data_IF_256078486741
#
_entry.id   IF_256078486741
#
_cell.length_a   1.000
_cell.length_b   1.000
_cell.length_c   1.000
_cell.angle_alpha   90.00
_cell.angle_beta   90.00
_cell.angle_gamma   90.00
#
_symmetry.space_group_name_H-M   'P 1'
#
loop_
_entity.id
_entity.type
_entity.pdbx_description
1 polymer ?
#
# COMPACT_ATOMS: atom_id res chain seq x y z
N UNK A 1 -1.20 -23.22 16.62
CA UNK A 1 -1.49 -22.61 15.23
C UNK A 1 -1.11 -23.57 14.26
N UNK A 2 -0.64 -24.54 13.64
CA UNK A 2 0.00 -25.34 12.82
C UNK A 2 -1.02 -26.25 12.70
N UNK A 3 -1.37 -27.14 13.67
CA UNK A 3 -2.83 -27.85 13.60
C UNK A 3 -4.24 -26.88 13.61
N UNK A 4 -4.38 -25.82 14.27
CA UNK A 4 -5.27 -24.67 13.58
C UNK A 4 -5.59 -24.11 12.06
N UNK A 5 -4.27 -24.00 11.52
CA UNK A 5 -4.09 -24.01 10.30
C UNK A 5 -4.32 -25.18 9.28
N UNK A 6 -4.01 -26.38 9.46
CA UNK A 6 -4.31 -27.54 9.11
C UNK A 6 -6.12 -28.01 8.63
N UNK A 7 -6.44 -27.27 10.24
CA UNK A 7 -8.32 -27.37 10.53
C UNK A 7 -8.49 -26.51 9.21
N UNK A 8 -8.03 -25.31 9.48
CA UNK A 8 -8.87 -24.66 8.36
C UNK A 8 -8.81 -24.68 7.10
N UNK A 9 -7.64 -25.01 6.69
CA UNK A 9 -7.14 -25.42 5.25
C UNK A 9 -8.30 -26.64 4.81
N UNK A 10 -8.42 -27.85 5.76
CA UNK A 10 -9.19 -28.76 5.52
C UNK A 10 -10.61 -28.56 4.91
N UNK A 11 -11.26 -27.26 5.57
CA UNK A 11 -12.12 -26.69 5.20
C UNK A 11 -12.46 -25.87 3.87
N UNK A 12 -11.72 -25.58 3.38
CA UNK A 12 -11.40 -24.96 2.18
C UNK A 12 -11.42 -25.76 0.69
N UNK A 13 -10.91 -27.05 0.99
CA UNK A 13 -10.90 -27.86 -0.06
C UNK A 13 -11.92 -28.52 -1.02
N UNK A 14 -11.48 -28.30 -2.27
CA UNK A 14 -12.49 -28.09 -3.05
C UNK A 14 -14.24 -29.36 -2.95
N UNK A 15 -13.62 -30.16 -2.46
CA UNK A 15 -14.62 -31.24 -2.33
C UNK A 15 -15.94 -31.28 -0.72
N UNK A 16 -14.75 -30.13 0.00
CA UNK A 16 -15.30 -29.61 1.21
C UNK A 16 -16.99 -29.04 1.65
N UNK A 17 -17.78 -29.44 1.17
CA UNK A 17 -19.02 -28.60 1.54
C UNK A 17 -19.48 -28.03 2.98
N UNK A 18 -18.68 -28.94 4.04
CA UNK A 18 -19.13 -28.86 5.02
C UNK A 18 -18.97 -27.23 5.59
N UNK A 19 -20.45 -26.59 6.45
CA UNK A 19 -20.14 -25.73 6.55
C UNK A 19 -19.29 -25.23 7.92
N UNK A 20 -18.44 -23.96 7.78
CA UNK A 20 -17.38 -23.71 9.02
C UNK A 20 -18.14 -23.56 9.93
N UNK A 21 -17.68 -24.63 11.63
CA UNK A 21 -18.39 -24.84 12.32
C UNK A 21 -18.45 -23.43 13.20
N UNK A 22 -19.72 -23.19 14.35
CA UNK A 22 -20.21 -22.05 14.55
C UNK A 22 -19.03 -21.36 15.55
N UNK A 23 -18.57 -22.54 16.48
CA UNK A 23 -17.51 -22.05 17.34
C UNK A 23 -15.92 -21.41 16.87
N UNK A 24 -15.76 -21.57 15.43
CA UNK A 24 -14.81 -20.94 14.95
C UNK A 24 -15.22 -19.85 14.61
N UNK A 25 -16.40 -19.58 13.78
CA UNK A 25 -16.75 -18.12 13.62
C UNK A 25 -17.08 -17.45 15.21
N UNK A 26 -17.10 -17.74 16.16
CA UNK A 26 -17.62 -17.65 17.21
C UNK A 26 -16.04 -16.65 17.77
N UNK A 27 -15.28 -18.09 17.95
CA UNK A 27 -13.55 -17.08 18.44
C UNK A 27 -13.10 -16.31 17.62
N UNK A 28 -13.90 -15.85 16.39
CA UNK A 28 -12.70 -15.21 15.75
C UNK A 28 -13.99 -13.45 15.60
N UNK A 29 -14.76 -13.63 16.03
CA UNK A 29 -15.80 -12.19 16.00
C UNK A 29 -15.32 -11.89 17.49
N UNK A 30 -14.27 -12.21 18.10
CA UNK A 30 -13.58 -11.64 19.23
C UNK A 30 -12.36 -11.07 18.59
N UNK A 31 -12.56 -9.62 18.66
CA UNK A 31 -11.53 -8.05 17.92
C UNK A 31 -10.14 -8.35 18.47
N UNK A 32 -10.26 -8.60 19.88
CA UNK A 32 -9.17 -8.64 20.44
C UNK A 32 -8.63 -9.63 20.69
N UNK A 33 -8.74 -11.16 20.09
CA UNK A 33 -8.07 -12.25 19.05
C UNK A 33 -7.40 -12.06 18.23
N UNK A 34 -8.28 -11.47 17.46
CA UNK A 34 -7.66 -10.92 15.75
C UNK A 34 -6.21 -9.49 16.11
N UNK A 35 -7.14 -8.94 16.94
CA UNK A 35 -5.79 -7.69 16.91
C UNK A 35 -4.97 -8.59 17.95
N UNK A 36 -4.45 -9.35 18.91
CA UNK A 36 -3.54 -9.79 19.23
C UNK A 36 -2.80 -10.85 18.47
N UNK A 37 -3.26 -11.45 17.66
CA UNK A 37 -2.97 -12.12 16.05
C UNK A 37 -1.96 -11.41 15.35
N UNK A 38 -2.41 -10.18 15.11
CA UNK A 38 -1.76 -9.13 14.26
C UNK A 38 -0.32 -8.29 14.77
N UNK A 39 -0.58 -8.41 15.78
CA UNK A 39 0.65 -7.46 17.06
C UNK A 39 1.10 -8.16 17.82
N UNK A 40 1.01 -10.14 17.49
CA UNK A 40 1.66 -10.64 17.95
C UNK A 40 3.22 -10.96 17.63
N UNK A 41 4.20 -10.56 18.92
CA UNK A 41 5.61 -10.58 18.61
C UNK A 41 6.04 -11.74 17.90
N UNK A 42 5.65 -13.19 17.95
CA UNK A 42 6.28 -13.94 16.81
C UNK A 42 6.08 -13.77 15.67
N UNK A 43 6.58 -13.97 14.96
CA UNK A 43 6.40 -13.98 12.84
C UNK A 43 5.56 -15.22 12.86
N UNK A 44 6.17 -16.58 13.35
CA UNK A 44 5.45 -17.64 13.15
C UNK A 44 4.04 -17.97 13.06
N UNK A 45 3.55 -16.98 14.70
CA UNK A 45 2.03 -17.21 15.32
C UNK A 45 1.69 -16.32 14.09
N UNK A 46 1.66 -14.99 14.23
CA UNK A 46 1.56 -13.79 13.44
C UNK A 46 1.19 -14.51 11.98
N UNK A 47 2.12 -14.58 11.19
CA UNK A 47 1.74 -15.13 10.02
C UNK A 47 0.70 -16.40 9.62
N UNK A 48 0.92 -17.71 10.70
CA UNK A 48 0.07 -18.66 10.47
C UNK A 48 -1.52 -18.07 10.98
N UNK A 49 -1.14 -17.28 12.55
CA UNK A 49 -3.00 -16.50 12.68
C UNK A 49 -3.52 -15.71 11.68
N UNK A 50 -2.75 -14.96 10.88
CA UNK A 50 -3.34 -14.20 9.81
C UNK A 50 -3.85 -15.63 8.80
N UNK A 51 -2.67 -16.29 7.81
CA UNK A 51 -3.31 -17.69 6.89
C UNK A 51 -4.46 -18.04 7.48
N UNK A 52 -4.78 -18.51 8.77
CA UNK A 52 -5.91 -19.28 9.45
C UNK A 52 -7.12 -18.08 9.57
N UNK A 53 -6.71 -16.64 9.60
CA UNK A 53 -8.07 -15.90 9.48
C UNK A 53 -8.37 -15.82 7.96
N UNK A 54 -7.45 -15.26 6.92
CA UNK A 54 -7.99 -15.60 5.53
C UNK A 54 -8.61 -17.02 4.79
N UNK A 55 -8.19 -18.17 5.57
CA UNK A 55 -9.06 -19.13 5.50
C UNK A 55 -10.53 -19.40 6.22
N UNK A 56 -10.17 -18.78 7.33
CA UNK A 56 -11.56 -18.40 8.09
C UNK A 56 -12.72 -17.25 7.31
N UNK A 57 -12.41 -16.48 6.63
CA UNK A 57 -13.02 -15.30 5.85
C UNK A 57 -13.32 -16.23 4.11
N UNK A 58 -12.63 -16.71 3.42
CA UNK A 58 -12.62 -17.44 2.55
C UNK A 58 -13.74 -18.53 2.22
N UNK A 59 -13.67 -18.75 3.56
CA UNK A 59 -14.56 -20.29 3.99
C UNK A 59 -15.90 -19.53 3.92
N UNK A 60 -16.36 -18.84 4.99
CA UNK A 60 -17.38 -17.88 5.57
C UNK A 60 -17.58 -17.69 4.51
N UNK A 61 -17.30 -16.46 3.45
CA UNK A 61 -17.90 -15.92 2.61
C UNK A 61 -18.33 -17.07 1.34
N UNK A 62 -17.79 -18.16 1.13
CA UNK A 62 -18.09 -19.42 0.25
C UNK A 62 -19.14 -19.66 0.37
N UNK A 63 -19.57 -20.00 1.94
CA UNK A 63 -20.53 -20.50 2.78
C UNK A 63 -22.05 -19.74 2.79
N UNK A 64 -21.97 -18.17 2.97
CA UNK A 64 -23.12 -17.34 2.92
C UNK A 64 -22.81 -17.14 1.04
N UNK A 65 -22.80 -17.17 0.41
CA UNK A 65 -22.71 -17.13 -0.78
C UNK A 65 -23.64 -18.80 -1.83
N UNK A 66 -23.37 -19.01 -0.76
CA UNK A 66 -23.85 -20.92 -1.13
C UNK A 66 -25.45 -21.16 -1.07
N UNK A 67 -25.36 -20.24 -0.23
CA UNK A 67 -27.01 -20.49 0.49
C UNK A 67 -28.41 -19.62 0.34
N UNK A 68 -29.29 -19.58 0.20
CA UNK A 68 -30.13 -18.85 -0.19
C UNK A 68 -31.32 -18.23 1.55
N UNK A 69 -30.25 -18.53 2.57
CA UNK A 69 -30.59 -17.47 3.84
C UNK A 69 -29.92 -16.78 3.99
N UNK A 70 -30.67 -14.98 4.74
CA UNK A 70 -30.51 -14.10 5.40
C UNK A 70 -28.69 -14.56 6.20
N UNK A 71 -27.45 -13.68 5.74
CA UNK A 71 -26.87 -13.35 6.67
C UNK A 71 -27.07 -12.93 7.91
N UNK A 72 -26.62 -14.05 9.06
CA UNK A 72 -26.50 -13.77 10.37
C UNK A 72 -25.56 -12.94 10.83
N UNK A 73 -25.66 -11.75 11.95
CA UNK A 73 -24.92 -10.92 12.43
C UNK A 73 -23.85 -10.84 12.79
N UNK A 74 -23.59 -12.28 13.57
CA UNK A 74 -22.31 -12.76 13.89
C UNK A 74 -21.48 -13.60 12.89
N UNK A 75 -22.18 -13.58 11.42
CA UNK A 75 -21.19 -14.23 10.72
C UNK A 75 -20.57 -12.49 10.03
N UNK A 76 -21.36 -11.71 10.22
CA UNK A 76 -21.04 -10.44 9.41
C UNK A 76 -19.83 -9.62 10.64
N UNK A 77 -20.06 -10.16 11.27
CA UNK A 77 -18.95 -9.51 12.37
C UNK A 77 -17.85 -9.88 12.49
N UNK A 78 -17.77 -11.63 12.42
CA UNK A 78 -16.73 -12.51 12.31
C UNK A 78 -15.73 -11.82 10.89
N UNK A 79 -16.68 -12.02 10.10
CA UNK A 79 -15.69 -11.36 8.34
C UNK A 79 -15.21 -9.80 8.77
N UNK A 80 -16.32 -8.65 9.24
CA UNK A 80 -15.80 -7.37 9.62
C UNK A 80 -14.44 -7.81 10.70
N UNK A 81 -14.28 -7.95 11.38
CA UNK A 81 -13.26 -8.77 12.47
C UNK A 81 -11.95 -8.90 12.04
N UNK A 82 -11.80 -9.73 11.11
CA UNK A 82 -11.23 -10.37 10.56
C UNK A 82 -9.97 -9.40 9.75
N UNK A 83 -11.19 -8.92 8.78
CA UNK A 83 -11.02 -8.45 7.57
C UNK A 83 -10.35 -6.55 7.94
N UNK A 84 -10.51 -6.19 9.24
CA UNK A 84 -10.73 -5.05 9.62
C UNK A 84 -11.18 -3.77 9.33
N UNK A 85 -12.90 -4.09 8.86
CA UNK A 85 -13.46 -2.88 8.39
C UNK A 85 -15.16 -2.95 9.18
N UNK A 86 -15.94 -2.29 8.45
CA UNK A 86 -17.24 -2.05 8.76
C UNK A 86 -17.90 -3.18 8.74
N UNK A 87 -19.05 -3.64 9.44
CA UNK A 87 -20.14 -4.37 9.58
C UNK A 87 -20.88 -4.49 8.20
N UNK A 88 -21.51 -3.10 7.98
CA UNK A 88 -21.99 -2.33 6.90
C UNK A 88 -21.45 -2.73 5.80
N UNK A 89 -20.02 -2.07 5.51
CA UNK A 89 -19.25 -2.40 4.63
C UNK A 89 -19.20 -3.91 3.95
N UNK A 90 -19.11 -4.79 4.66
CA UNK A 90 -18.90 -6.22 4.72
C UNK A 90 -20.26 -6.68 3.99
N UNK A 91 -21.59 -6.33 4.49
CA UNK A 91 -22.82 -6.73 4.22
C UNK A 91 -23.31 -6.21 2.68
N UNK A 92 -22.67 -4.87 2.24
CA UNK A 92 -22.66 -4.67 0.89
C UNK A 92 -21.88 -5.17 0.18
N UNK A 93 -21.04 -5.31 0.15
CA UNK A 93 -19.42 -6.22 -0.59
C UNK A 93 -19.91 -7.45 -0.78
N UNK A 94 -20.82 -7.98 0.07
CA UNK A 94 -21.04 -9.46 0.04
C UNK A 94 -21.71 -9.75 -1.10
N UNK A 95 -22.39 -8.42 -1.62
CA UNK A 95 -23.88 -8.44 -2.43
C UNK A 95 -22.95 -8.63 -4.32
N UNK A 96 -21.54 -8.17 -4.29
CA UNK A 96 -20.46 -8.85 -5.13
C UNK A 96 -19.53 -9.43 -5.60
N UNK A 97 -19.99 -10.81 -5.99
CA UNK A 97 -19.42 -11.43 -5.82
C UNK A 97 -17.66 -11.36 -6.20
N UNK A 98 -16.84 -12.09 -5.26
CA UNK A 98 -15.11 -11.48 -5.50
C UNK A 98 -14.60 -10.82 -4.67
N UNK A 99 -15.94 -9.70 -4.58
CA UNK A 99 -14.86 -8.49 -3.59
C UNK A 99 -14.16 -9.30 -2.50
N UNK A 100 -15.08 -9.56 -1.50
CA UNK A 100 -14.53 -10.05 -0.14
C UNK A 100 -13.01 -10.96 -0.23
N UNK A 101 -13.70 -11.96 -1.47
CA UNK A 101 -12.35 -13.02 -2.05
C UNK A 101 -11.40 -12.02 -2.09
N UNK A 102 -10.89 -10.88 -3.10
CA UNK A 102 -9.87 -9.92 -3.83
C UNK A 102 -9.56 -9.42 -2.59
N UNK A 103 -10.45 -8.50 -1.32
CA UNK A 103 -9.86 -7.95 -1.01
C UNK A 103 -8.95 -8.80 0.77
N UNK A 104 -9.54 -10.19 0.55
CA UNK A 104 -9.17 -11.10 1.81
C UNK A 104 -7.82 -11.95 1.46
N UNK A 105 -7.98 -11.65 -0.04
CA UNK A 105 -6.57 -12.33 -0.93
C UNK A 105 -4.93 -11.25 -0.50
N UNK A 106 -5.75 -9.67 -0.87
CA UNK A 106 -5.01 -8.79 -1.01
C UNK A 106 -4.22 -8.67 0.50
N UNK A 107 -5.25 -8.15 1.36
CA UNK A 107 -4.87 -8.14 2.45
C UNK A 107 -3.54 -8.86 3.31
N UNK A 108 -3.79 -10.48 2.63
CA UNK A 108 -2.79 -11.36 3.13
C UNK A 108 -1.59 -11.02 2.39
N UNK A 109 -1.69 -11.06 0.76
CA UNK A 109 -0.50 -11.01 -0.10
C UNK A 109 0.17 -9.88 -0.22
N UNK A 110 -0.27 -8.83 -0.05
CA UNK A 110 0.46 -7.36 -0.32
C UNK A 110 0.41 -6.58 1.53
N UNK A 111 -0.23 -7.47 2.21
CA UNK A 111 -0.34 -6.35 3.58
C UNK A 111 1.10 -7.24 4.46
N UNK A 112 0.88 -6.91 5.74
CA UNK A 112 2.14 -7.16 6.49
C UNK A 112 2.85 -8.80 6.48
N UNK A 113 2.40 -9.70 5.92
CA UNK A 113 2.61 -10.72 5.67
C UNK A 113 3.96 -10.81 4.38
N UNK A 114 3.92 -9.92 3.38
CA UNK A 114 4.38 -10.13 2.77
C UNK A 114 5.57 -8.59 2.82
N UNK A 115 5.41 -7.85 3.39
CA UNK A 115 6.80 -7.12 4.28
C UNK A 115 7.51 -7.93 4.50
N UNK A 116 7.05 -9.06 5.57
CA UNK A 116 7.84 -10.05 6.41
C UNK A 116 8.67 -10.70 5.29
N UNK A 117 10.23 -9.94 5.01
CA UNK A 117 11.09 -10.75 4.05
C UNK A 117 11.02 -12.26 4.10
N UNK A 118 10.82 -12.65 2.91
CA UNK A 118 11.36 -13.94 2.41
C UNK A 118 12.07 -14.33 2.44
N UNK A 119 13.48 -14.01 3.25
CA UNK A 119 14.67 -14.15 3.75
C UNK A 119 14.63 -14.40 5.05
N UNK A 120 13.55 -14.01 5.98
CA UNK A 120 13.64 -14.16 7.35
C UNK A 120 12.69 -14.95 7.83
N UNK A 121 12.08 -15.51 6.89
CA UNK A 121 10.80 -16.98 6.98
C UNK A 121 11.17 -18.35 7.39
N UNK A 122 10.58 -19.29 8.07
CA UNK A 122 11.41 -20.54 7.52
C UNK A 122 10.75 -20.75 6.90
N UNK A 123 11.26 -22.01 6.00
CA UNK A 123 10.79 -22.55 5.03
C UNK A 123 9.36 -22.93 5.12
N UNK A 124 8.64 -23.74 6.54
CA UNK A 124 7.82 -24.56 6.57
C UNK A 124 6.62 -23.07 7.04
N UNK A 125 7.20 -21.62 7.16
CA UNK A 125 6.07 -20.82 7.27
C UNK A 125 5.63 -20.49 5.33
N UNK A 126 6.65 -20.08 5.02
CA UNK A 126 6.46 -19.32 3.37
C UNK A 126 5.40 -20.76 3.03
N UNK A 127 6.10 -21.53 2.93
CA UNK A 127 4.88 -23.19 2.58
C UNK A 127 3.66 -23.29 3.44
N UNK A 128 3.16 -22.45 4.12
CA UNK A 128 1.95 -22.26 5.27
C UNK A 128 1.50 -20.84 3.85
N UNK A 129 2.58 -20.23 4.22
CA UNK A 129 1.39 -18.36 3.28
C UNK A 129 1.29 -19.36 2.26
N UNK A 130 2.45 -19.81 0.97
CA UNK A 130 1.84 -19.86 -0.08
C UNK A 130 0.86 -21.21 -0.42
N UNK A 131 0.85 -22.12 -0.04
CA UNK A 131 -0.42 -22.97 0.10
C UNK A 131 -1.64 -21.95 0.59
N UNK A 132 -1.69 -21.63 1.62
CA UNK A 132 -2.94 -20.65 1.40
C UNK A 132 -2.90 -19.47 0.30
N UNK A 133 -2.14 -18.70 -0.15
CA UNK A 133 -2.27 -17.95 -1.26
C UNK A 133 -2.93 -18.51 -2.39
N UNK A 134 -2.39 -19.88 -2.59
CA UNK A 134 -3.13 -20.90 -3.55
C UNK A 134 -4.37 -20.86 -3.48
N UNK A 135 -4.90 -21.79 -2.42
CA UNK A 135 -6.30 -22.03 -2.08
C UNK A 135 -7.15 -20.62 -2.43
N UNK A 136 -6.83 -19.31 -1.97
CA UNK A 136 -7.72 -18.37 -1.54
C UNK A 136 -7.45 -17.49 -3.24
N UNK A 137 -6.71 -17.99 -4.36
CA UNK A 137 -6.50 -17.29 -6.02
C UNK A 137 -7.44 -18.13 -6.11
N UNK A 138 -7.52 -19.67 -6.25
CA UNK A 138 -8.71 -20.57 -6.69
C UNK A 138 -10.26 -20.16 -6.02
N UNK A 139 -11.02 -19.48 -4.86
CA UNK A 139 -11.79 -18.70 -5.07
C UNK A 139 -11.90 -17.38 -5.47
N UNK A 140 -11.30 -16.92 -6.39
CA UNK A 140 -11.57 -16.07 -6.82
C UNK A 140 -12.56 -16.10 -8.46
N UNK A 141 -13.25 -15.20 -9.02
CA UNK A 141 -13.91 -15.18 -9.84
C UNK A 141 -13.14 -15.47 -11.28
N UNK A 142 -13.45 -16.27 -12.33
CA UNK A 142 -13.21 -16.43 -13.24
C UNK A 142 -12.99 -14.52 -13.72
N UNK A 143 -11.69 -14.22 -14.70
CA UNK A 143 -12.10 -13.00 -14.55
C UNK A 143 -13.04 -12.64 -16.16
N UNK A 144 -13.95 -12.11 -15.95
CA UNK A 144 -15.16 -11.77 -17.37
C UNK A 144 -14.36 -11.09 -18.04
N UNK A 145 -14.75 -11.68 -19.45
CA UNK A 145 -14.39 -11.20 -20.82
C UNK A 145 -14.14 -10.10 -20.85
N UNK A 146 -14.47 -8.90 -20.13
CA UNK A 146 -14.17 -7.52 -20.30
C UNK A 146 -12.65 -7.48 -19.96
N UNK A 147 -11.38 -8.26 -20.65
CA UNK A 147 -10.30 -7.76 -21.19
C UNK A 147 -10.54 -6.53 -21.87
N UNK A 148 -10.82 -5.75 -21.34
CA UNK A 148 -10.31 -4.07 -22.70
C UNK A 148 -9.03 -4.43 -22.72
N UNK A 149 -8.30 -3.93 -23.91
CA UNK A 149 -7.09 -4.86 -24.64
C UNK A 149 -6.03 -3.81 -23.98
N UNK A 150 -5.65 -4.30 -22.68
CA UNK A 150 -4.68 -3.41 -22.22
C UNK A 150 -3.16 -3.27 -22.51
N UNK A 151 -3.03 -2.98 -23.87
CA UNK A 151 -1.66 -3.42 -24.22
C UNK A 151 -0.74 -2.58 -23.61
N UNK A 152 -0.70 -1.78 -23.02
CA UNK A 152 0.25 -1.07 -22.24
C UNK A 152 0.10 -1.82 -20.40
N UNK A 153 -0.51 -2.12 -20.33
CA UNK A 153 -0.73 -2.79 -19.26
C UNK A 153 -0.09 -4.42 -19.02
N UNK A 154 -0.39 -5.04 -19.64
CA UNK A 154 0.25 -6.13 -19.67
C UNK A 154 2.03 -6.16 -19.89
N UNK A 155 2.16 -5.18 -20.50
CA UNK A 155 3.75 -4.59 -20.00
C UNK A 155 4.57 -4.05 -18.91
N UNK A 156 3.25 -3.63 -17.80
CA UNK A 156 3.66 -3.03 -16.63
C UNK A 156 3.01 -4.27 -15.81
N UNK A 157 2.34 -5.37 -15.76
CA UNK A 157 1.96 -6.12 -14.91
C UNK A 157 3.55 -7.59 -15.26
N UNK A 158 4.29 -7.43 -15.95
CA UNK A 158 5.35 -7.84 -16.73
C UNK A 158 6.49 -7.37 -15.17
N UNK A 159 6.28 -6.55 -14.46
CA UNK A 159 6.90 -6.04 -13.81
C UNK A 159 7.44 -6.81 -12.31
N UNK A 160 6.25 -7.62 -12.37
CA UNK A 160 6.67 -8.27 -10.91
C UNK A 160 7.16 -9.44 -11.58
N UNK A 161 8.07 -10.56 -10.70
CA UNK A 161 8.63 -11.55 -10.73
C UNK A 161 7.52 -12.43 -9.86
N UNK A 162 6.45 -12.00 -9.02
CA UNK A 162 5.81 -12.72 -8.20
C UNK A 162 4.38 -13.30 -9.01
N UNK A 163 3.94 -14.40 -8.64
CA UNK A 163 2.49 -15.15 -9.18
C UNK A 163 1.37 -14.64 -8.97
N UNK A 164 1.59 -13.88 -7.41
CA UNK A 164 0.53 -13.57 -6.89
C UNK A 164 0.30 -11.57 -7.11
N UNK A 165 1.43 -11.31 -7.18
CA UNK A 165 0.90 -9.61 -7.69
C UNK A 165 0.62 -10.02 -9.11
N UNK A 166 1.01 -10.87 -10.29
CA UNK A 166 0.30 -10.50 -11.43
C UNK A 166 -1.18 -11.07 -11.86
N UNK A 167 -1.81 -11.74 -10.32
CA UNK A 167 -3.51 -12.15 -10.09
C UNK A 167 -3.82 -11.14 -9.61
N UNK A 168 -3.20 -10.25 -8.39
CA UNK A 168 -4.34 -9.73 -7.30
C UNK A 168 -3.79 -7.96 -8.10
N UNK A 169 -2.60 -7.58 -8.65
CA UNK A 169 -2.84 -6.10 -9.29
C UNK A 169 -3.75 -6.21 -9.91
N UNK A 170 -3.70 -6.60 -11.23
CA UNK A 170 -4.92 -6.05 -11.84
C UNK A 170 -6.27 -6.46 -11.76
N UNK A 171 -6.83 -7.36 -10.90
CA UNK A 171 -7.84 -7.18 -10.02
C UNK A 171 -8.97 -6.22 -9.43
N UNK A 172 -7.35 -5.74 -8.42
CA UNK A 172 -7.70 -4.56 -7.23
C UNK A 172 -7.97 -3.28 -8.35
N UNK A 173 -7.04 -3.23 -9.86
CA UNK A 173 -7.44 -2.20 -10.26
C UNK A 173 -8.57 -2.13 -10.60
N UNK A 174 -9.01 -3.64 -11.32
CA UNK A 174 -10.32 -3.57 -12.22
C UNK A 174 -11.91 -3.03 -10.94
N UNK A 175 -11.33 -3.91 -9.77
CA UNK A 175 -12.05 -2.86 -8.81
C UNK A 175 -11.96 -2.02 -8.08
N UNK A 176 -11.12 -1.08 -8.40
CA UNK A 176 -10.79 0.65 -8.11
C UNK A 176 -11.78 1.27 -9.03
N UNK A 177 -11.32 0.72 -10.39
CA UNK A 177 -11.88 0.99 -12.12
C UNK A 177 -13.37 1.13 -11.84
N UNK A 178 -13.69 0.10 -11.17
CA UNK A 178 -15.44 0.00 -11.23
C UNK A 178 -16.22 1.01 -10.02
N UNK A 179 -15.44 1.30 -8.94
CA UNK A 179 -15.74 2.42 -8.10
C UNK A 179 -15.77 3.70 -8.53
N UNK A 180 -15.20 4.03 -9.67
CA UNK A 180 -14.39 5.21 -9.20
C UNK A 180 -15.01 5.42 -11.09
N UNK A 181 -15.27 4.92 -12.05
CA UNK A 181 -15.57 5.67 -12.93
C UNK A 181 -17.37 5.25 -13.26
N UNK A 182 -17.52 6.92 -13.07
CA UNK A 182 -19.14 7.28 -12.80
C UNK A 182 -20.13 6.72 -14.56
N UNK A 183 -20.93 6.02 -13.76
CA UNK A 183 -21.68 5.54 -14.80
C UNK A 183 -22.00 4.26 -15.11
N UNK A 184 -20.95 3.05 -14.06
CA UNK A 184 -20.78 1.87 -13.47
C UNK A 184 -22.24 1.31 -13.51
N UNK A 185 -22.81 0.70 -14.60
CA UNK A 185 -24.86 0.70 -14.39
C UNK A 185 -25.10 0.22 -13.15
N UNK A 186 -24.06 -0.81 -12.87
CA UNK A 186 -25.12 -1.91 -11.93
C UNK A 186 -24.27 -1.61 -10.57
N UNK A 187 -24.10 -0.81 -9.80
CA UNK A 187 -23.97 -0.25 -9.16
C UNK A 187 -24.23 1.19 -7.88
N UNK A 188 -25.60 0.66 -6.72
CA UNK A 188 -25.96 1.72 -6.21
C UNK A 188 -24.79 2.45 -5.55
N UNK A 189 -24.69 3.94 -5.26
CA UNK A 189 -23.70 4.51 -4.42
C UNK A 189 -23.38 4.44 -3.16
N UNK A 190 -24.27 3.47 -2.49
CA UNK A 190 -23.99 2.85 -0.77
C UNK A 190 -22.98 1.83 -1.20
N UNK A 191 -23.12 0.56 -2.10
CA UNK A 191 -22.61 -0.43 -2.65
C UNK A 191 -20.70 -0.07 -3.23
N UNK A 192 -21.03 0.97 -4.01
CA UNK A 192 -19.50 1.36 -4.65
C UNK A 192 -19.19 2.17 -3.73
N UNK A 193 -19.49 3.10 -2.29
CA UNK A 193 -18.79 3.77 -1.70
C UNK A 193 -18.17 2.28 -0.66
N UNK A 194 -18.66 1.70 -0.27
CA UNK A 194 -18.42 0.35 0.53
C UNK A 194 -17.17 -0.35 0.19
N UNK A 195 -17.65 -0.63 -0.72
CA UNK A 195 -16.44 -1.43 -2.05
C UNK A 195 -15.26 -0.43 -1.85
N UNK A 196 -15.06 0.77 -2.25
CA UNK A 196 -14.44 1.64 -2.26
C UNK A 196 -13.33 1.69 -1.02
N UNK A 197 -14.34 2.39 0.39
CA UNK A 197 -13.72 1.87 1.33
C UNK A 197 -12.94 0.96 1.78
N UNK A 198 -13.55 -0.25 1.62
CA UNK A 198 -12.92 -1.89 1.67
C UNK A 198 -11.36 -1.82 0.58
N UNK A 199 -11.40 -1.28 -0.87
CA UNK A 199 -10.25 -1.22 -1.26
C UNK A 199 -9.55 -0.38 -0.94
N UNK A 200 -9.84 0.70 0.02
CA UNK A 200 -8.65 1.97 0.38
C UNK A 200 -8.20 1.62 1.68
N UNK A 201 -9.09 0.78 2.13
CA UNK A 201 -8.30 0.27 3.79
C UNK A 201 -7.14 -0.70 3.18
N UNK A 202 -7.59 -1.32 2.27
CA UNK A 202 -6.44 -2.58 2.31
C UNK A 202 -5.24 -2.21 1.16
N UNK A 203 -5.53 -1.11 0.50
CA UNK A 203 -4.52 -0.25 -0.03
C UNK A 203 -3.40 0.32 1.18
N UNK A 204 -4.22 0.98 1.99
CA UNK A 204 -3.87 2.09 2.84
C UNK A 204 -2.62 1.05 3.97
N UNK A 205 -3.66 -0.39 4.22
CA UNK A 205 -2.38 -1.00 5.18
C UNK A 205 -1.54 -1.91 4.22
N UNK A 206 -1.37 -2.05 3.14
CA UNK A 206 -0.49 -2.74 2.19
C UNK A 206 0.76 -1.27 2.11
N UNK A 207 0.26 -0.17 1.96
CA UNK A 207 1.36 0.96 2.31
C UNK A 207 1.82 1.18 3.60
N UNK A 208 1.38 0.59 4.50
CA UNK A 208 1.87 0.95 5.33
C UNK A 208 3.17 -0.04 6.26
N UNK A 209 2.83 -1.51 5.80
CA UNK A 209 2.73 -2.49 5.89
C UNK A 209 4.68 -2.40 5.24
N UNK A 210 4.80 -1.63 3.67
CA UNK A 210 6.00 -1.12 3.08
C UNK A 210 7.07 0.11 3.54
N UNK A 211 6.07 0.54 4.95
CA UNK A 211 7.14 1.61 5.59
C UNK A 211 7.79 0.43 6.75
N UNK A 212 7.34 -0.13 6.87
CA UNK A 212 8.15 -1.09 8.03
C UNK A 212 9.55 -1.87 7.38
N UNK A 213 9.94 -1.58 6.24
CA UNK A 213 10.57 -2.08 5.74
C UNK A 213 11.32 -1.06 5.29
N UNK A 214 13.08 -1.48 4.77
CA UNK A 214 13.57 -0.86 3.66
C UNK A 214 13.51 -1.06 2.51
N UNK A 215 12.92 -1.94 1.78
CA UNK A 215 12.71 -2.02 0.33
C UNK A 215 11.39 -1.15 -0.32
N UNK A 216 12.26 -0.88 -1.38
CA UNK A 216 11.63 -0.03 -2.23
C UNK A 216 9.73 0.01 -2.00
N UNK A 217 8.80 0.79 -2.53
CA UNK A 217 7.76 0.42 -3.15
C UNK A 217 7.57 0.19 -4.46
N UNK A 218 7.00 -1.29 -4.84
CA UNK A 218 6.71 -1.71 -6.08
C UNK A 218 6.06 -0.68 -6.92
N UNK A 219 6.70 -1.20 -8.00
CA UNK A 219 6.47 -0.24 -9.04
C UNK A 219 4.85 0.26 -9.17
N UNK A 220 4.13 -1.06 -9.05
CA UNK A 220 2.72 -1.17 -9.66
C UNK A 220 1.56 0.02 -8.55
N UNK A 221 2.19 0.23 -7.37
CA UNK A 221 1.32 1.08 -6.98
C UNK A 221 1.70 2.37 -7.37
N UNK A 222 2.40 2.97 -8.03
CA UNK A 222 2.61 4.10 -8.74
C UNK A 222 1.93 4.04 -9.76
N UNK A 223 2.43 3.19 -10.58
CA UNK A 223 1.90 3.21 -12.10
C UNK A 223 0.63 2.47 -12.50
N UNK A 224 -0.12 2.01 -11.27
CA UNK A 224 -1.24 1.03 -11.38
C UNK A 224 -2.21 1.52 -10.33
N UNK A 225 -1.97 1.41 -9.36
CA UNK A 225 -2.96 1.70 -7.77
C UNK A 225 -3.22 2.95 -7.78
N UNK A 226 -2.10 4.56 -7.94
CA UNK A 226 -2.14 4.90 -7.42
C UNK A 226 -2.07 6.29 -8.84
N UNK A 227 -2.35 5.92 -9.87
CA UNK A 227 -2.30 6.58 -11.02
C UNK A 227 -2.87 8.45 -11.13
N UNK A 228 -2.47 9.41 -11.73
CA UNK A 228 -3.15 10.57 -11.44
C UNK A 228 -4.69 10.28 -11.67
N UNK A 229 -5.15 9.63 -12.25
CA UNK A 229 -6.92 9.80 -12.30
C UNK A 229 -7.52 9.17 -11.61
N UNK A 230 -6.82 8.46 -10.84
CA UNK A 230 -7.08 7.38 -9.74
C UNK A 230 -7.35 8.07 -8.44
N UNK A 231 -5.84 8.85 -8.39
CA UNK A 231 -5.92 9.91 -7.60
C UNK A 231 -6.51 11.10 -7.21
N UNK A 232 -6.81 11.85 -8.49
CA UNK A 232 -8.06 13.02 -8.68
C UNK A 232 -9.15 12.76 -7.60
N UNK A 233 -9.82 11.43 -8.28
CA UNK A 233 -10.97 10.71 -7.96
C UNK A 233 -10.88 10.64 -5.89
N UNK A 234 -10.12 10.11 -5.41
CA UNK A 234 -9.79 9.93 -4.27
C UNK A 234 -9.87 11.13 -3.57
N UNK A 235 -9.69 12.58 -4.13
CA UNK A 235 -9.33 13.87 -3.78
C UNK A 235 -10.96 14.44 -3.81
N UNK A 236 -11.39 13.84 -5.21
CA UNK A 236 -12.57 14.60 -5.29
C UNK A 236 -14.11 13.62 -4.65
N UNK A 237 -13.74 12.63 -3.94
CA UNK A 237 -14.74 11.31 -3.42
C UNK A 237 -15.94 12.02 -2.82
N UNK A 238 -17.08 12.32 -2.74
CA UNK A 238 -18.06 11.93 -2.17
C UNK A 238 -18.01 11.79 -0.46
N UNK A 239 -18.17 10.19 -0.62
CA UNK A 239 -17.91 9.38 0.61
C UNK A 239 -16.22 10.28 1.45
N UNK A 240 -17.13 10.55 2.14
CA UNK A 240 -15.78 11.13 3.36
C UNK A 240 -14.77 10.42 3.85
N UNK A 241 -15.51 9.46 4.12
CA UNK A 241 -14.59 8.14 4.57
C UNK A 241 -13.51 7.09 3.38
N UNK A 242 -13.84 7.25 2.66
CA UNK A 242 -13.13 6.86 1.46
C UNK A 242 -12.47 7.91 0.96
N UNK A 243 -12.72 9.19 1.02
CA UNK A 243 -11.57 10.41 0.62
C UNK A 243 -10.84 10.90 1.62
N UNK A 244 -10.72 10.36 2.87
CA UNK A 244 -9.40 10.41 3.70
C UNK A 244 -8.57 9.24 3.61
N UNK A 245 -9.18 8.17 3.50
CA UNK A 245 -8.56 6.62 3.00
C UNK A 245 -7.72 6.98 1.87
N UNK A 246 -8.29 7.36 0.84
CA UNK A 246 -7.59 7.93 -0.31
C UNK A 246 -6.45 8.55 -0.12
N UNK A 247 -6.85 9.53 0.49
CA UNK A 247 -5.24 11.08 0.61
C UNK A 247 -4.20 10.16 1.57
N UNK A 248 -4.70 9.43 2.99
CA UNK A 248 -3.95 9.02 3.76
C UNK A 248 -2.94 7.49 2.98
N UNK A 249 -3.59 6.86 2.02
CA UNK A 249 -2.80 5.83 0.79
C UNK A 249 -1.91 6.66 -0.03
N UNK A 250 -2.15 8.03 -0.44
CA UNK A 250 -1.46 8.55 -1.48
C UNK A 250 -0.32 9.12 -0.68
N UNK A 251 -0.61 10.02 0.41
CA UNK A 251 0.76 10.28 1.15
C UNK A 251 1.38 9.11 1.72
N UNK A 252 1.38 7.96 1.73
CA UNK A 252 2.46 7.03 2.45
C UNK A 252 2.84 6.25 0.89
N UNK A 253 2.59 6.84 -0.27
CA UNK A 253 2.94 6.44 -1.69
C UNK A 253 3.96 7.86 -1.80
N UNK A 254 3.93 8.71 -1.82
CA UNK A 254 4.38 9.90 -1.69
C UNK A 254 5.81 9.59 -0.64
N UNK A 255 5.43 9.60 0.45
CA UNK A 255 6.79 9.41 1.57
C UNK A 255 7.57 8.26 0.92
N UNK A 256 6.96 6.84 0.51
CA UNK A 256 8.15 6.00 0.15
C UNK A 256 8.73 6.23 -1.17
N UNK A 257 7.86 6.79 -2.42
CA UNK A 257 9.46 7.26 -3.04
C UNK A 257 9.49 7.93 -2.73
N UNK A 258 9.26 9.27 -2.01
CA UNK A 258 10.64 10.43 -1.73
C UNK A 258 11.48 9.53 -0.88
N UNK A 259 11.77 8.95 -0.45
CA UNK A 259 12.85 7.82 -0.04
C UNK A 259 13.29 6.90 -0.88
N UNK A 260 12.76 6.89 -1.84
CA UNK A 260 13.56 5.84 -2.64
C UNK A 260 14.87 6.68 -3.41
N UNK A 261 13.94 8.00 -3.87
CA UNK A 261 14.95 8.84 -4.71
C UNK A 261 15.81 9.53 -3.21
N UNK A 262 16.28 9.04 -2.33
CA UNK A 262 17.37 9.38 -1.14
C UNK A 262 18.43 8.17 -1.26
N UNK A 263 18.29 7.07 -2.52
CA UNK A 263 19.15 5.93 -2.45
C UNK A 263 19.60 6.29 -3.56
N UNK A 264 21.15 6.07 -3.84
CA UNK A 264 22.22 6.92 -4.84
C UNK A 264 21.59 5.96 -6.33
N UNK A 265 20.70 4.71 -6.11
CA UNK A 265 20.63 3.36 -7.40
C UNK A 265 19.79 3.50 -8.04
N UNK A 266 18.86 4.70 -8.14
CA UNK A 266 17.49 4.74 -8.62
C UNK A 266 17.72 5.35 -10.25
N UNK A 267 17.42 4.28 -10.93
CA UNK A 267 17.68 4.06 -12.41
C UNK A 267 16.77 3.98 -12.90
N UNK A 268 15.47 4.38 -13.74
CA UNK A 268 14.72 4.28 -15.15
C UNK A 268 14.06 5.15 -15.34
N UNK A 269 14.49 5.68 -16.54
CA UNK A 269 14.08 7.37 -16.74
C UNK A 269 12.34 7.67 -17.30
N UNK A 270 11.75 6.07 -17.57
CA UNK A 270 10.17 6.30 -17.45
C UNK A 270 9.68 6.13 -16.83
N UNK A 271 9.87 4.89 -15.55
CA UNK A 271 9.37 4.99 -14.25
C UNK A 271 9.35 5.65 -13.19
N UNK A 272 10.37 7.08 -13.55
CA UNK A 272 10.51 8.55 -13.08
C UNK A 272 9.67 9.25 -13.28
N UNK A 273 9.29 9.25 -14.41
CA UNK A 273 8.01 10.54 -15.21
C UNK A 273 6.61 9.74 -14.42
N UNK A 274 6.07 8.70 -14.61
CA UNK A 274 4.85 8.15 -14.02
C UNK A 274 4.69 8.40 -12.39
N UNK A 275 6.11 8.10 -11.63
CA UNK A 275 6.20 8.08 -10.23
C UNK A 275 6.23 9.71 -9.74
N UNK A 276 6.92 10.79 -10.84
CA UNK A 276 6.68 12.12 -10.41
C UNK A 276 5.35 12.97 -10.43
N UNK A 277 4.63 12.10 -11.78
CA UNK A 277 3.38 12.63 -12.09
C UNK A 277 2.49 11.53 -11.06
N UNK A 278 2.54 10.84 -10.26
CA UNK A 278 1.53 10.26 -9.02
C UNK A 278 2.00 11.84 -8.17
N UNK A 279 3.20 11.83 -7.58
CA UNK A 279 3.79 12.12 -6.46
C UNK A 279 2.45 14.34 -7.26
N UNK A 280 3.26 14.95 -8.24
CA UNK A 280 2.24 15.94 -8.50
C UNK A 280 0.52 16.12 -8.04
N UNK A 281 0.43 14.56 -8.92
CA UNK A 281 -1.46 14.72 -8.44
C UNK A 281 -1.84 14.46 -7.27
N UNK A 282 -1.16 13.76 -6.14
CA UNK A 282 -0.98 13.91 -4.75
C UNK A 282 -1.07 14.95 -3.95
N UNK A 283 0.16 16.16 -4.39
CA UNK A 283 0.18 16.51 -4.04
C UNK A 283 -0.11 18.35 -4.27
N UNK A 284 -0.77 18.00 -5.59
CA UNK A 284 -1.53 19.38 -6.49
C UNK A 284 -0.55 20.60 -7.06
N UNK A 285 0.69 19.66 -7.46
CA UNK A 285 1.74 20.62 -7.52
C UNK A 285 1.81 20.26 -9.03
N UNK A 286 2.38 21.27 -10.12
CA UNK A 286 2.58 21.10 -11.30
C UNK A 286 4.02 20.24 -11.64
N UNK A 287 3.90 19.00 -12.74
CA UNK A 287 4.73 18.04 -12.95
C UNK A 287 6.09 18.56 -13.09
N UNK A 288 6.40 19.27 -13.54
CA UNK A 288 7.77 20.47 -13.66
C UNK A 288 8.64 20.43 -12.37
N UNK A 289 7.75 20.92 -11.41
CA UNK A 289 8.38 21.15 -9.96
C UNK A 289 8.32 19.59 -9.46
N UNK A 290 7.41 18.45 -9.52
CA UNK A 290 8.07 17.51 -9.44
C UNK A 290 9.37 16.72 -10.28
N UNK A 291 9.86 16.99 -10.98
CA UNK A 291 11.20 16.74 -11.83
C UNK A 291 12.70 17.42 -11.17
N UNK A 292 11.76 18.58 -10.19
CA UNK A 292 13.70 18.56 -9.62
C UNK A 292 13.48 17.77 -8.06
N UNK A 293 12.37 16.62 -8.05
CA UNK A 293 12.67 16.16 -6.92
C UNK A 293 13.86 15.89 -5.88
N UNK A 294 15.30 15.24 -6.37
CA UNK A 294 16.75 15.30 -5.31
C UNK A 294 16.65 16.93 -4.74
N UNK A 295 16.19 18.19 -5.29
CA UNK A 295 16.48 19.23 -4.72
C UNK A 295 15.90 19.39 -4.16
N UNK A 296 14.36 19.00 -3.64
CA UNK A 296 13.50 19.67 -2.89
C UNK A 296 12.45 18.54 -2.14
N UNK A 297 13.32 17.26 -1.92
CA UNK A 297 12.84 16.16 -1.02
C UNK A 297 12.02 16.75 0.64
N UNK A 298 12.61 17.71 1.32
CA UNK A 298 11.77 18.36 2.62
C UNK A 298 10.69 19.01 1.89
N UNK A 299 10.34 19.74 0.80
CA UNK A 299 9.57 20.66 0.53
C UNK A 299 8.42 19.74 -0.09
N UNK A 300 8.93 18.76 -0.49
CA UNK A 300 7.89 17.29 -0.58
C UNK A 300 7.54 16.83 0.34
N UNK A 301 7.90 16.58 1.16
CA UNK A 301 7.40 15.91 2.13
C UNK A 301 6.79 17.08 3.45
N UNK A 302 7.38 18.13 3.07
CA UNK A 302 6.61 19.03 4.00
C UNK A 302 5.32 19.37 3.46
N UNK A 303 4.87 19.26 2.32
CA UNK A 303 3.56 19.25 1.50
C UNK A 303 2.90 18.60 1.52
N UNK A 304 3.75 16.94 1.87
CA UNK A 304 3.17 16.00 2.17
C UNK A 304 2.51 15.91 3.74
N UNK A 305 3.02 16.23 4.34
CA UNK A 305 1.85 16.77 5.59
C UNK A 305 1.09 17.49 5.46
N UNK A 306 1.03 18.39 5.00
CA UNK A 306 0.22 19.83 5.01
C UNK A 306 -1.09 18.97 4.53
N UNK A 307 -0.90 18.77 3.06
CA UNK A 307 -2.06 18.00 2.32
C UNK A 307 -2.59 17.10 3.24
N UNK A 308 -2.47 16.37 4.55
CA UNK A 308 -3.34 15.79 5.20
C UNK A 308 -3.97 16.71 6.27
N UNK A 309 -3.49 18.05 6.40
CA UNK A 309 -4.27 18.52 7.39
C UNK A 309 -4.69 20.18 6.62
N UNK A 310 -5.87 19.77 5.60
CA UNK A 310 -6.37 20.54 5.00
C UNK A 310 -7.85 20.83 6.14
N UNK A 311 -8.80 22.18 6.21
CA UNK A 311 -9.57 22.73 7.00
C UNK A 311 -10.74 21.59 7.14
N UNK A 312 -11.32 20.79 6.16
CA UNK A 312 -11.97 19.57 6.57
C UNK A 312 -11.56 18.47 7.59
N UNK A 313 -10.35 17.82 7.64
CA UNK A 313 -9.77 17.27 8.69
C UNK A 313 -9.45 17.79 9.86
N UNK A 314 -9.01 19.25 9.95
CA UNK A 314 -9.46 19.92 11.61
C UNK A 314 -10.77 20.25 11.82
N UNK A 315 -11.17 20.87 10.69
CA UNK A 315 -12.97 20.61 10.98
C UNK A 315 -13.44 19.45 11.79
N UNK A 316 -13.14 18.16 10.97
CA UNK A 316 -13.90 17.05 10.97
C UNK A 316 -13.10 16.35 12.91
N UNK A 317 -12.07 16.99 13.31
CA UNK A 317 -11.53 16.87 14.37
C UNK A 317 -12.37 17.63 15.36
N UNK A 318 -12.82 18.43 14.57
CA UNK A 318 -13.42 19.95 15.99
C UNK A 318 -14.88 19.89 15.94
N UNK A 319 -15.34 19.04 15.08
CA UNK A 319 -16.77 18.56 15.07
C UNK A 319 -17.44 17.77 15.52
N UNK A 320 -16.44 16.71 16.61
CA UNK A 320 -17.04 15.79 17.51
C UNK A 320 -17.48 14.52 17.10
N UNK A 321 -17.18 13.81 15.56
CA UNK A 321 -17.76 12.67 15.23
C UNK A 321 -16.82 11.66 14.18
N UNK A 322 -15.62 11.60 14.65
CA UNK A 322 -15.13 10.97 13.47
C UNK A 322 -15.27 9.13 13.99
N UNK A 323 -15.02 8.34 13.56
CA UNK A 323 -15.06 6.82 13.71
C UNK A 323 -13.50 6.92 14.21
N UNK A 324 -13.49 6.00 15.67
CA UNK A 324 -12.54 5.98 16.01
C UNK A 324 -11.35 4.69 15.08
N UNK A 325 -11.56 3.99 14.36
CA UNK A 325 -10.81 3.39 12.92
C UNK A 325 -10.11 4.55 12.44
N UNK A 326 -11.15 5.00 11.80
CA UNK A 326 -10.57 6.64 10.92
C UNK A 326 -9.44 7.15 11.74
N UNK A 327 -10.08 7.59 12.78
CA UNK A 327 -9.04 8.39 13.48
C UNK A 327 -7.49 7.79 13.37
N UNK A 328 -8.02 6.49 13.72
CA UNK A 328 -6.16 5.71 13.94
C UNK A 328 -5.07 5.75 12.95
N UNK A 329 -6.25 5.44 11.14
CA UNK A 329 -5.76 5.42 9.65
C UNK A 329 -5.38 6.95 9.97
N UNK A 330 -5.85 8.00 10.20
CA UNK A 330 -5.08 9.35 9.75
C UNK A 330 -3.89 9.52 11.22
N UNK A 331 -4.01 9.62 12.26
CA UNK A 331 -2.55 9.41 13.07
C UNK A 331 -1.67 8.72 12.95
N UNK A 332 -1.78 6.87 12.17
CA UNK A 332 -1.16 6.76 12.03
C UNK A 332 -0.30 6.63 10.72
N UNK A 333 -1.04 7.41 9.58
CA UNK A 333 0.20 7.93 8.25
C UNK A 333 0.49 9.13 8.78
N UNK A 334 0.02 10.17 9.70
CA UNK A 334 0.84 11.23 10.12
C UNK A 334 2.13 11.18 10.29
N UNK A 335 2.00 9.93 11.54
CA UNK A 335 3.15 9.47 13.05
C UNK A 335 4.64 9.24 11.34
N UNK A 336 3.67 8.44 10.64
CA UNK A 336 4.82 7.87 9.46
C UNK A 336 5.18 8.64 8.75
N UNK A 337 4.71 9.80 8.14
CA UNK A 337 5.34 10.90 7.23
C UNK A 337 6.06 12.28 7.96
N UNK A 338 5.85 11.94 9.25
CA UNK A 338 6.81 13.49 10.23
C UNK A 338 7.71 12.90 10.29
N UNK A 339 7.90 11.28 10.52
CA UNK A 339 9.32 10.74 10.65
C UNK A 339 9.93 10.49 9.50
N UNK A 340 9.34 10.51 8.55
CA UNK A 340 9.98 10.22 6.96
C UNK A 340 10.38 12.48 6.73
N UNK A 341 9.89 13.55 7.32
CA UNK A 341 10.26 14.56 7.01
C UNK A 341 11.48 15.38 7.64
N UNK A 342 10.98 14.45 8.86
CA UNK A 342 12.35 14.66 10.32
C UNK A 342 13.92 13.79 9.55
N UNK A 343 13.71 12.78 9.19
CA UNK A 343 14.96 12.51 8.44
C UNK A 343 15.42 13.17 7.47
N UNK A 344 14.54 13.72 6.49
CA UNK A 344 14.94 14.67 5.45
C UNK A 344 15.05 15.65 5.94
N UNK A 345 15.08 15.96 7.29
CA UNK A 345 15.60 18.07 7.85
C UNK A 345 17.01 17.84 8.44
N UNK A 346 17.24 16.56 9.14
CA UNK A 346 18.45 15.56 10.09
C UNK A 346 19.68 15.48 9.40
N UNK A 347 19.41 14.80 7.65
CA UNK A 347 20.33 14.51 6.87
C UNK A 347 20.45 16.04 6.24
N UNK A 348 19.89 17.34 6.39
CA UNK A 348 20.12 18.26 5.54
C UNK A 348 21.42 19.70 6.30
N UNK A 349 21.13 18.89 7.92
CA UNK A 349 21.56 19.44 8.89
C UNK A 349 22.86 18.98 8.85
N UNK A 350 23.21 17.85 8.76
CA UNK A 350 24.48 17.09 8.42
C UNK A 350 25.09 17.25 7.59
N UNK A 351 24.39 17.78 6.21
CA UNK A 351 25.09 18.20 4.58
C UNK A 351 25.42 19.64 5.20
N UNK A 352 25.07 20.02 6.15
CA UNK A 352 24.96 21.53 6.26
C UNK A 352 26.55 22.31 7.31
N UNK A 353 26.93 20.92 8.35
CA UNK A 353 27.63 20.50 9.18
C UNK A 353 29.09 20.49 8.33
N UNK A 354 28.80 19.75 7.42
CA UNK A 354 30.16 19.07 6.31
C UNK A 354 30.36 20.24 5.61
N UNK A 355 29.14 21.33 4.90
CA UNK A 355 29.67 22.61 4.15
C UNK A 355 29.83 23.74 5.28
N UNK A 356 29.55 23.64 6.24
CA UNK A 356 30.21 24.32 7.57
C UNK A 356 31.78 24.20 7.65
N UNK A 357 32.47 23.46 7.63
CA UNK A 357 33.31 22.82 8.37
C UNK A 357 34.41 22.63 6.80
N UNK A 358 34.58 22.94 5.78
CA UNK A 358 35.50 23.01 4.60
C UNK A 358 35.42 24.78 4.09
N UNK A 359 36.16 24.95 4.75
CA UNK A 359 36.44 26.95 4.51
C UNK A 359 37.50 27.29 5.59
N UNK A 360 39.04 26.98 5.09
CA UNK A 360 40.15 26.84 6.01
C UNK A 360 40.97 26.10 6.86
N UNK A 361 41.37 25.29 5.61
CA UNK A 361 42.70 24.55 6.13
C UNK A 361 43.46 24.96 4.98
N UNK A 362 44.03 25.11 4.06
CA UNK A 362 45.16 25.08 3.45
C UNK A 362 46.75 25.88 3.70
N UNK A 363 47.38 24.77 4.14
CA UNK A 363 48.82 24.87 4.47
C UNK A 363 49.85 25.47 3.30
N UNK A 364 50.16 26.48 3.34
CA UNK A 364 51.24 26.72 2.62
C UNK A 364 52.63 26.01 3.21
N UNK A 365 52.70 25.34 2.43
CA UNK A 365 54.45 24.86 2.64
C UNK A 365 54.68 24.38 1.57
N UNK A 366 55.89 26.03 0.78
CA UNK A 366 57.12 25.89 -0.06
C UNK A 366 57.44 24.50 -1.14
N UNK A 367 57.96 25.26 -2.06
CA UNK A 367 58.71 25.03 -2.78
C UNK A 367 59.88 24.24 -2.80
N UNK A 368 60.17 23.00 -4.14
CA UNK A 368 61.24 23.33 -4.50
C UNK A 368 61.28 22.31 -5.72
N UNK A 369 61.22 22.60 -6.73
CA UNK A 369 62.71 22.41 -8.01
C UNK A 369 62.06 22.89 -9.22
N UNK A 370 62.65 23.81 -9.64
CA UNK A 370 63.17 24.41 -10.77
C UNK A 370 62.62 23.04 -12.16
N UNK A 371 62.58 23.33 -13.65
CA UNK A 371 62.46 24.50 -14.05
C UNK A 371 61.80 24.32 -15.31
N UNK A 372 61.88 25.12 -16.27
CA UNK A 372 60.19 25.44 -17.27
C UNK A 372 60.85 25.23 -18.99
N UNK A 373 59.98 24.64 -19.52
CA UNK A 373 60.20 25.14 -21.20
C UNK A 373 59.31 26.39 -21.50
N UNK A 374 59.56 27.35 -22.01
CA UNK A 374 58.91 28.41 -22.81
C UNK A 374 58.52 28.41 -23.49
N UNK A 375 57.09 28.91 -23.80
CA UNK A 375 56.66 29.79 -25.35
C UNK A 375 57.68 29.89 -26.11
N UNK A 376 58.02 29.61 -27.17
CA UNK A 376 58.25 30.54 -28.15
C UNK A 376 57.03 31.00 -29.07
N UNK A 377 57.00 32.56 -28.83
CA UNK A 377 56.03 33.57 -30.14
C UNK A 377 57.77 34.49 -30.77
N UNK A 378 58.14 34.72 -31.33
CA UNK A 378 58.62 35.02 -32.30
C UNK A 378 58.20 36.63 -32.57
N UNK A 379 58.57 37.19 -32.39
CA UNK A 379 58.47 38.55 -33.39
C UNK A 379 60.23 38.81 -34.11
N UNK A 380 59.90 39.14 -35.59
CA UNK A 380 60.91 39.57 -36.26
C UNK A 380 60.50 40.91 -37.09
N UNK A 381 61.27 42.40 -36.69
CA UNK A 381 61.56 43.69 -37.37
C UNK A 381 62.87 44.03 -37.41
N UNK A 382 63.63 43.63 -38.14
CA UNK A 382 63.86 45.30 -39.20
C UNK A 382 64.48 45.19 -40.71
#
# INVERSE_FOLDING_TARGET
>A
MKNLWRFTREFNEPQNSVPLPSYVRAAFTNPEMTRRIREERDLEVRVIGRCVGALVVNKLAADINSRDIPVADEELECLSTILDTETNDVRLCLGRPGTIELVNLASLALGDVSSLRADQMPLDMSSVLQQTLTILSQALPAPGNAEQPLDRTNALVDVSDDKFERVIVPRLRSLLNTCILPGAPFLTEEVRASCLRMCLKTLWNCGKAYHQTPDPLPSYFSLVLARPEIIHHFLTEQDLVARIMGCCFGALIVSKLVDSYKSPIYVSGRVLNEETACISAILGTEHHEALLLPHHIHVINFRNVVSLIPDKVLNMFIAGGMDVALLSIVRDTLYTIANSLRDSVLTLGDLRKTRSGCFWKYPRMLCTRCAPIRSKTKPWRH
#
